data_IF_356724882350
#
_entry.id   IF_356724882350
#
_cell.length_a   1.000
_cell.length_b   1.000
_cell.length_c   1.000
_cell.angle_alpha   90.00
_cell.angle_beta   90.00
_cell.angle_gamma   90.00
#
_symmetry.space_group_name_H-M   'P 1'
#
loop_
_entity.id
_entity.type
_entity.pdbx_description
1 polymer ?
2 non-polymer ?
3 water ?
#
# COMPACT_ATOMS: atom_id res chain seq x y z
N UNK A 1 -11.63 8.59 15.95
CA UNK A 1 -10.75 8.48 14.74
C UNK A 1 -9.53 7.57 14.93
N UNK A 2 -9.31 6.69 13.96
CA UNK A 2 -8.19 5.78 13.98
C UNK A 2 -6.94 6.43 13.36
N UNK A 3 -5.76 6.07 13.87
CA UNK A 3 -4.52 6.66 13.35
C UNK A 3 -3.45 5.62 13.00
N UNK A 4 -3.44 5.14 11.75
CA UNK A 4 -2.42 4.15 11.37
C UNK A 4 -1.03 4.62 11.79
N UNK A 5 -0.14 3.68 12.14
CA UNK A 5 1.20 4.12 12.54
C UNK A 5 1.93 4.77 11.37
N UNK A 6 3.02 5.48 11.67
CA UNK A 6 3.79 6.17 10.66
C UNK A 6 4.04 5.37 9.38
N UNK A 7 3.93 6.02 8.23
CA UNK A 7 4.17 5.34 6.96
C UNK A 7 3.46 4.00 6.83
N UNK A 8 2.32 3.85 7.49
CA UNK A 8 1.57 2.59 7.42
C UNK A 8 1.11 2.25 6.00
N UNK A 9 1.07 0.94 5.71
CA UNK A 9 0.66 0.47 4.41
C UNK A 9 0.50 -1.05 4.42
N UNK A 10 -0.35 -1.55 3.54
CA UNK A 10 -0.59 -3.00 3.43
C UNK A 10 0.29 -3.62 2.35
N UNK A 11 1.24 -4.44 2.80
CA UNK A 11 2.18 -5.11 1.92
C UNK A 11 1.47 -6.02 0.92
N UNK A 12 1.39 -7.30 1.25
CA UNK A 12 0.73 -8.26 0.39
C UNK A 12 -0.63 -8.57 0.99
N UNK A 13 -1.18 -9.72 0.65
CA UNK A 13 -2.49 -10.12 1.16
C UNK A 13 -2.62 -9.91 2.66
N UNK A 14 -2.00 -10.78 3.45
CA UNK A 14 -2.12 -10.64 4.90
C UNK A 14 -0.97 -10.01 5.65
N UNK A 15 -0.17 -9.17 4.97
CA UNK A 15 0.98 -8.52 5.58
C UNK A 15 0.88 -7.00 5.60
N UNK A 16 1.37 -6.39 6.68
CA UNK A 16 1.36 -4.94 6.85
C UNK A 16 2.74 -4.37 7.07
N UNK A 17 2.90 -3.09 6.78
CA UNK A 17 4.17 -2.40 6.97
C UNK A 17 3.93 -0.98 7.48
N UNK A 18 4.85 -0.50 8.31
CA UNK A 18 4.75 0.85 8.84
C UNK A 18 6.10 1.31 9.37
N UNK A 19 6.25 2.64 9.53
CA UNK A 19 7.48 3.17 10.07
C UNK A 19 7.68 2.55 11.44
N UNK A 20 7.25 3.27 12.48
CA UNK A 20 7.36 2.81 13.86
C UNK A 20 6.11 3.22 14.63
N UNK A 21 5.30 2.23 15.05
CA UNK A 21 4.04 2.43 15.79
C UNK A 21 4.15 2.99 17.21
N UNK A 22 3.05 3.56 17.69
CA UNK A 22 2.96 4.11 19.03
C UNK A 22 1.51 4.18 19.53
N UNK A 23 1.36 4.57 20.79
CA UNK A 23 0.06 4.69 21.45
C UNK A 23 -1.09 5.17 20.58
N UNK A 24 -0.89 6.30 19.91
CA UNK A 24 -1.92 6.87 19.06
C UNK A 24 -2.33 5.90 17.95
N UNK A 25 -1.48 4.90 17.72
CA UNK A 25 -1.74 3.92 16.68
C UNK A 25 -2.35 2.62 17.18
N UNK A 26 -2.44 2.46 18.50
CA UNK A 26 -2.98 1.25 19.08
C UNK A 26 -4.38 0.90 18.61
N UNK A 27 -5.33 1.82 18.78
CA UNK A 27 -6.70 1.54 18.37
C UNK A 27 -6.72 0.92 16.97
N UNK A 28 -6.25 1.66 15.98
CA UNK A 28 -6.20 1.18 14.60
C UNK A 28 -5.49 -0.16 14.53
N UNK A 29 -4.29 -0.23 15.10
CA UNK A 29 -3.52 -1.47 15.09
C UNK A 29 -4.30 -2.59 15.74
N UNK A 30 -4.99 -2.27 16.84
CA UNK A 30 -5.79 -3.26 17.58
C UNK A 30 -7.04 -3.68 16.79
N UNK A 31 -6.86 -3.82 15.48
CA UNK A 31 -7.96 -4.17 14.57
C UNK A 31 -7.49 -5.05 13.41
N UNK A 32 -6.21 -4.95 13.06
CA UNK A 32 -5.65 -5.70 11.93
C UNK A 32 -5.57 -7.21 12.11
N UNK A 33 -5.98 -7.68 13.29
CA UNK A 33 -5.93 -9.10 13.58
C UNK A 33 -4.47 -9.47 13.77
N UNK A 34 -3.75 -8.58 14.43
CA UNK A 34 -2.34 -8.78 14.66
C UNK A 34 -2.03 -9.99 15.50
N UNK A 35 -1.41 -10.98 14.88
CA UNK A 35 -1.04 -12.20 15.56
C UNK A 35 0.41 -12.09 16.01
N UNK A 36 1.18 -11.25 15.33
CA UNK A 36 2.59 -11.04 15.66
C UNK A 36 3.15 -9.75 15.06
N UNK A 37 4.36 -9.39 15.47
CA UNK A 37 5.03 -8.19 14.99
C UNK A 37 6.46 -8.50 14.56
N UNK A 38 6.91 -7.83 13.50
CA UNK A 38 8.28 -7.98 13.00
C UNK A 38 8.92 -6.60 13.22
N UNK A 39 9.68 -6.51 14.31
CA UNK A 39 10.35 -5.27 14.73
C UNK A 39 11.85 -5.33 14.42
N UNK A 40 12.27 -4.55 13.43
CA UNK A 40 13.65 -4.54 12.95
C UNK A 40 14.67 -3.62 13.62
N UNK A 41 14.55 -3.41 14.92
CA UNK A 41 15.48 -2.53 15.63
C UNK A 41 16.21 -3.15 16.82
N UNK A 42 17.51 -2.86 16.95
CA UNK A 42 18.32 -3.38 18.06
C UNK A 42 18.13 -2.60 19.35
N UNK A 43 16.93 -2.03 19.54
CA UNK A 43 16.60 -1.29 20.75
C UNK A 43 15.40 -2.00 21.37
N UNK A 44 15.17 -1.81 22.68
CA UNK A 44 14.04 -2.44 23.38
C UNK A 44 12.73 -1.81 23.00
N UNK A 45 11.65 -2.58 23.09
CA UNK A 45 10.33 -2.09 22.74
C UNK A 45 9.80 -1.15 23.81
N UNK A 46 9.37 0.05 23.40
CA UNK A 46 8.83 1.04 24.36
C UNK A 46 7.73 0.43 25.24
N UNK A 47 7.94 0.52 26.54
CA UNK A 47 7.01 -0.02 27.52
C UNK A 47 5.54 0.18 27.12
N UNK A 48 5.14 1.43 26.93
CA UNK A 48 3.76 1.73 26.57
C UNK A 48 3.31 0.82 25.43
N UNK A 49 4.16 0.71 24.41
CA UNK A 49 3.88 -0.11 23.24
C UNK A 49 3.86 -1.58 23.65
N UNK A 50 4.96 -2.02 24.27
CA UNK A 50 5.12 -3.40 24.71
C UNK A 50 3.96 -3.90 25.57
N UNK A 51 3.33 -3.00 26.31
CA UNK A 51 2.20 -3.39 27.14
C UNK A 51 1.13 -3.95 26.20
N UNK A 52 0.90 -3.22 25.11
CA UNK A 52 -0.07 -3.59 24.08
C UNK A 52 0.38 -4.89 23.42
N UNK A 53 1.66 -4.93 23.05
CA UNK A 53 2.27 -6.07 22.40
C UNK A 53 1.81 -7.37 23.02
N UNK A 54 2.19 -7.57 24.28
CA UNK A 54 1.85 -8.79 24.99
C UNK A 54 0.33 -9.07 25.13
N UNK A 55 -0.36 -8.27 25.92
CA UNK A 55 -1.79 -8.42 26.16
C UNK A 55 -2.63 -8.29 24.91
N UNK A 56 -2.24 -9.00 23.85
CA UNK A 56 -2.98 -8.97 22.58
C UNK A 56 -2.76 -10.24 21.74
N UNK A 57 -2.18 -11.27 22.34
CA UNK A 57 -1.94 -12.50 21.59
C UNK A 57 -1.04 -12.18 20.40
N UNK A 58 -0.13 -11.23 20.63
CA UNK A 58 0.81 -10.77 19.63
C UNK A 58 2.22 -11.19 19.97
N UNK A 59 2.84 -12.00 19.11
CA UNK A 59 4.21 -12.45 19.35
C UNK A 59 5.14 -11.41 18.74
N UNK A 60 6.31 -11.21 19.35
CA UNK A 60 7.26 -10.24 18.80
C UNK A 60 8.50 -10.95 18.28
N UNK A 61 8.90 -10.60 17.07
CA UNK A 61 10.09 -11.15 16.45
C UNK A 61 11.02 -9.97 16.18
N UNK A 62 12.07 -9.85 16.98
CA UNK A 62 13.00 -8.74 16.84
C UNK A 62 14.36 -9.11 16.28
N UNK A 63 14.52 -8.91 14.98
CA UNK A 63 15.77 -9.18 14.30
C UNK A 63 16.56 -7.87 14.23
N UNK A 64 17.21 -7.52 15.33
CA UNK A 64 17.97 -6.29 15.40
C UNK A 64 18.98 -6.06 14.31
N UNK A 65 18.71 -5.08 13.45
CA UNK A 65 19.60 -4.73 12.36
C UNK A 65 20.08 -3.29 12.53
N UNK A 66 21.38 -3.14 12.82
CA UNK A 66 22.01 -1.84 13.05
C UNK A 66 21.68 -0.89 11.91
N UNK A 67 21.26 0.32 12.24
CA UNK A 67 20.91 1.28 11.20
C UNK A 67 21.84 2.47 11.11
N UNK A 68 22.60 2.55 10.02
CA UNK A 68 23.52 3.66 9.82
C UNK A 68 23.15 4.45 8.56
N UNK A 69 23.54 5.72 8.52
CA UNK A 69 23.23 6.60 7.39
C UNK A 69 23.83 6.20 6.04
N UNK A 70 23.23 6.71 4.97
CA UNK A 70 23.65 6.41 3.61
C UNK A 70 25.13 6.64 3.26
N UNK A 71 25.77 7.69 3.82
CA UNK A 71 27.18 7.89 3.47
C UNK A 71 27.93 6.56 3.45
N UNK A 72 27.66 5.73 4.45
CA UNK A 72 28.25 4.41 4.57
C UNK A 72 27.28 3.51 5.33
N UNK A 73 26.67 2.57 4.62
CA UNK A 73 25.70 1.64 5.22
C UNK A 73 26.19 0.20 5.11
N UNK A 74 25.27 -0.73 5.35
CA UNK A 74 25.55 -2.17 5.29
C UNK A 74 24.34 -2.93 5.84
N UNK A 75 23.65 -3.67 4.98
CA UNK A 75 22.46 -4.42 5.40
C UNK A 75 22.79 -5.86 5.78
N UNK A 76 22.32 -6.31 6.96
CA UNK A 76 22.54 -7.68 7.45
C UNK A 76 21.70 -8.67 6.66
N UNK A 77 22.30 -9.29 5.66
CA UNK A 77 21.61 -10.25 4.81
C UNK A 77 20.98 -11.36 5.67
N UNK A 78 21.74 -11.83 6.65
CA UNK A 78 21.29 -12.88 7.55
C UNK A 78 20.03 -12.47 8.32
N UNK A 79 20.16 -11.46 9.17
CA UNK A 79 19.01 -10.99 9.94
C UNK A 79 17.78 -10.84 9.05
N UNK A 80 17.89 -10.08 7.97
CA UNK A 80 16.75 -9.88 7.07
C UNK A 80 16.14 -11.23 6.70
N UNK A 81 17.01 -12.20 6.42
CA UNK A 81 16.59 -13.56 6.06
C UNK A 81 15.77 -14.22 7.18
N UNK A 82 16.29 -14.16 8.40
CA UNK A 82 15.57 -14.75 9.54
C UNK A 82 14.18 -14.13 9.63
N UNK A 83 14.07 -12.87 9.19
CA UNK A 83 12.81 -12.14 9.20
C UNK A 83 11.96 -12.59 8.02
N UNK A 84 12.61 -12.69 6.85
CA UNK A 84 11.93 -13.12 5.65
C UNK A 84 11.48 -14.57 5.86
N UNK A 85 12.10 -15.24 6.82
CA UNK A 85 11.77 -16.62 7.17
C UNK A 85 10.43 -16.66 7.88
N UNK A 86 10.34 -15.89 8.97
CA UNK A 86 9.13 -15.80 9.77
C UNK A 86 8.00 -15.21 8.94
N UNK A 87 8.28 -14.10 8.27
CA UNK A 87 7.27 -13.44 7.44
C UNK A 87 6.59 -14.41 6.48
N UNK A 88 7.37 -15.33 5.92
CA UNK A 88 6.82 -16.29 4.98
C UNK A 88 5.98 -17.40 5.63
N UNK A 89 5.95 -17.44 6.96
CA UNK A 89 5.15 -18.46 7.65
C UNK A 89 3.72 -17.97 7.81
N UNK A 90 2.81 -18.57 7.06
CA UNK A 90 1.39 -18.20 7.10
C UNK A 90 0.83 -18.12 8.52
N UNK A 91 1.27 -19.05 9.36
CA UNK A 91 0.80 -19.12 10.75
C UNK A 91 1.07 -17.84 11.51
N UNK A 92 2.06 -17.07 11.06
CA UNK A 92 2.43 -15.80 11.70
C UNK A 92 1.51 -14.62 11.36
N UNK A 93 0.95 -14.63 10.16
CA UNK A 93 0.05 -13.58 9.72
C UNK A 93 -1.24 -13.66 10.53
N UNK A 94 -1.89 -12.51 10.81
CA UNK A 94 -1.46 -11.17 10.39
C UNK A 94 -0.31 -10.57 11.20
N UNK A 95 0.69 -10.05 10.48
CA UNK A 95 1.86 -9.42 11.09
C UNK A 95 2.09 -8.00 10.58
N UNK A 96 2.75 -7.19 11.39
CA UNK A 96 3.09 -5.84 11.02
C UNK A 96 4.62 -5.82 10.95
N UNK A 97 5.16 -5.37 9.83
CA UNK A 97 6.61 -5.28 9.70
C UNK A 97 6.99 -3.85 10.05
N UNK A 98 7.97 -3.66 10.93
CA UNK A 98 8.37 -2.31 11.27
C UNK A 98 9.75 -2.16 11.91
N UNK A 99 10.28 -0.95 11.74
CA UNK A 99 11.57 -0.54 12.27
C UNK A 99 11.40 0.90 12.79
N UNK A 100 12.22 1.83 12.33
CA UNK A 100 12.09 3.21 12.80
C UNK A 100 11.22 4.08 11.89
N UNK A 101 11.70 4.37 10.69
CA UNK A 101 10.93 5.19 9.77
C UNK A 101 10.18 4.35 8.74
N UNK A 102 10.47 3.05 8.77
CA UNK A 102 9.84 2.10 7.87
C UNK A 102 10.11 2.41 6.41
N UNK A 103 11.36 2.71 6.09
CA UNK A 103 11.74 3.05 4.73
C UNK A 103 12.88 2.19 4.15
N UNK A 104 13.92 1.99 4.94
CA UNK A 104 15.11 1.24 4.53
C UNK A 104 15.07 -0.22 4.98
N UNK A 105 15.24 -0.43 6.28
CA UNK A 105 15.18 -1.79 6.82
C UNK A 105 13.91 -2.48 6.30
N UNK A 106 12.77 -1.95 6.71
CA UNK A 106 11.46 -2.44 6.29
C UNK A 106 11.37 -2.39 4.77
N UNK A 107 12.36 -1.77 4.15
CA UNK A 107 12.37 -1.66 2.71
C UNK A 107 12.92 -2.92 2.06
N UNK A 108 14.00 -3.45 2.64
CA UNK A 108 14.63 -4.65 2.11
C UNK A 108 13.73 -5.87 2.23
N UNK A 109 13.28 -6.17 3.44
CA UNK A 109 12.40 -7.32 3.69
C UNK A 109 11.21 -7.33 2.72
N UNK A 110 10.51 -6.20 2.61
CA UNK A 110 9.36 -6.11 1.71
C UNK A 110 9.83 -6.19 0.26
N UNK A 111 10.96 -5.52 -0.04
CA UNK A 111 11.50 -5.53 -1.38
C UNK A 111 11.87 -6.94 -1.78
N UNK A 112 12.58 -7.62 -0.89
CA UNK A 112 12.99 -8.99 -1.13
C UNK A 112 11.72 -9.84 -1.30
N UNK A 113 10.76 -9.70 -0.39
CA UNK A 113 9.51 -10.45 -0.48
C UNK A 113 9.03 -10.35 -1.92
N UNK A 114 8.93 -9.12 -2.42
CA UNK A 114 8.47 -8.87 -3.78
C UNK A 114 9.31 -9.59 -4.82
N UNK A 115 10.62 -9.66 -4.56
CA UNK A 115 11.52 -10.32 -5.49
C UNK A 115 11.12 -11.80 -5.59
N UNK A 116 11.04 -12.47 -4.45
CA UNK A 116 10.64 -13.87 -4.38
C UNK A 116 9.28 -14.01 -5.03
N UNK A 117 8.54 -12.90 -5.05
CA UNK A 117 7.21 -12.88 -5.63
C UNK A 117 7.26 -12.65 -7.13
N UNK A 118 8.48 -12.61 -7.66
CA UNK A 118 8.71 -12.44 -9.09
C UNK A 118 8.29 -11.09 -9.69
N UNK A 119 8.65 -10.00 -9.03
CA UNK A 119 8.32 -8.68 -9.55
C UNK A 119 9.56 -8.24 -10.30
N UNK A 120 9.44 -7.23 -11.15
CA UNK A 120 10.59 -6.72 -11.89
C UNK A 120 11.29 -5.69 -11.02
N UNK A 121 12.62 -5.77 -10.93
CA UNK A 121 13.37 -4.84 -10.10
C UNK A 121 12.88 -3.41 -10.28
N UNK A 122 12.46 -3.11 -11.51
CA UNK A 122 11.96 -1.78 -11.84
C UNK A 122 10.73 -1.45 -11.02
N UNK A 123 9.68 -2.26 -11.16
CA UNK A 123 8.44 -2.02 -10.42
C UNK A 123 8.72 -2.25 -8.92
N UNK A 124 9.71 -3.09 -8.63
CA UNK A 124 10.11 -3.37 -7.25
C UNK A 124 10.71 -2.14 -6.58
N UNK A 125 11.80 -1.65 -7.14
CA UNK A 125 12.46 -0.47 -6.58
C UNK A 125 11.50 0.71 -6.50
N UNK A 126 10.47 0.71 -7.36
CA UNK A 126 9.51 1.81 -7.35
C UNK A 126 8.73 1.82 -6.05
N UNK A 127 8.23 0.66 -5.66
CA UNK A 127 7.49 0.53 -4.40
C UNK A 127 8.38 0.95 -3.24
N UNK A 128 9.65 0.54 -3.34
CA UNK A 128 10.67 0.85 -2.33
C UNK A 128 10.76 2.34 -2.11
N UNK A 129 10.89 3.06 -3.22
CA UNK A 129 11.01 4.52 -3.22
C UNK A 129 9.71 5.25 -2.94
N UNK A 130 8.57 4.59 -3.22
CA UNK A 130 7.28 5.22 -2.98
C UNK A 130 7.10 5.62 -1.52
N UNK A 131 7.81 4.91 -0.64
CA UNK A 131 7.74 5.16 0.80
C UNK A 131 8.83 6.05 1.35
N UNK A 132 10.08 5.72 0.98
CA UNK A 132 11.26 6.44 1.44
C UNK A 132 11.11 7.96 1.45
N UNK A 133 10.13 8.44 0.69
CA UNK A 133 9.86 9.87 0.62
C UNK A 133 11.14 10.69 0.67
N UNK A 134 11.30 11.49 1.71
CA UNK A 134 12.49 12.32 1.84
C UNK A 134 13.76 11.56 1.46
N UNK A 135 14.28 10.76 2.39
CA UNK A 135 15.49 9.98 2.16
C UNK A 135 15.17 8.64 1.52
N UNK A 136 15.86 8.32 0.42
CA UNK A 136 15.67 7.05 -0.28
C UNK A 136 17.06 6.54 -0.70
N UNK A 137 17.46 5.39 -0.14
CA UNK A 137 18.78 4.83 -0.42
C UNK A 137 18.94 3.95 -1.65
N UNK A 138 20.12 4.05 -2.27
CA UNK A 138 20.46 3.29 -3.47
C UNK A 138 21.05 1.95 -3.06
N UNK A 139 21.91 1.99 -2.03
CA UNK A 139 22.58 0.80 -1.53
C UNK A 139 21.59 -0.29 -1.15
N UNK A 140 20.49 0.11 -0.51
CA UNK A 140 19.47 -0.84 -0.09
C UNK A 140 18.81 -1.50 -1.29
N UNK A 141 18.72 -0.77 -2.40
CA UNK A 141 18.12 -1.30 -3.64
C UNK A 141 19.06 -2.28 -4.34
N UNK A 142 20.35 -1.93 -4.42
CA UNK A 142 21.34 -2.82 -5.03
C UNK A 142 21.40 -4.10 -4.20
N UNK A 143 21.40 -3.94 -2.88
CA UNK A 143 21.39 -5.07 -1.95
C UNK A 143 20.33 -6.06 -2.45
N UNK A 144 19.30 -5.50 -3.07
CA UNK A 144 18.21 -6.29 -3.61
C UNK A 144 18.43 -6.66 -5.07
N UNK A 145 19.16 -5.81 -5.78
CA UNK A 145 19.43 -6.10 -7.19
C UNK A 145 20.12 -7.45 -7.22
N UNK A 146 20.79 -7.79 -6.12
CA UNK A 146 21.52 -9.06 -6.02
C UNK A 146 21.07 -10.02 -4.92
N UNK A 147 19.77 -10.05 -4.61
CA UNK A 147 19.29 -10.95 -3.56
C UNK A 147 19.06 -12.34 -4.13
N UNK A 148 19.98 -13.25 -3.86
CA UNK A 148 19.87 -14.61 -4.37
C UNK A 148 18.89 -15.43 -3.55
N UNK A 149 18.21 -16.36 -4.21
CA UNK A 149 17.22 -17.21 -3.57
C UNK A 149 17.63 -18.68 -3.47
N UNK A 150 17.18 -19.31 -2.39
CA UNK A 150 17.46 -20.71 -2.14
C UNK A 150 16.40 -21.54 -2.85
N UNK A 151 15.37 -21.95 -2.10
CA UNK A 151 14.28 -22.77 -2.64
C UNK A 151 14.72 -24.20 -2.97
N UNK B 1 8.91 -12.78 -15.28
CA UNK B 1 8.80 -11.66 -14.29
C UNK B 1 7.49 -10.88 -14.35
N UNK B 2 7.01 -10.50 -13.18
CA UNK B 2 5.75 -9.76 -13.03
C UNK B 2 5.95 -8.25 -12.92
N UNK B 3 5.02 -7.50 -13.52
CA UNK B 3 5.07 -6.04 -13.49
C UNK B 3 3.75 -5.41 -13.05
N UNK B 4 3.63 -5.05 -11.77
CA UNK B 4 2.37 -4.44 -11.33
C UNK B 4 2.09 -3.16 -12.14
N UNK B 5 0.82 -2.77 -12.25
CA UNK B 5 0.46 -1.57 -13.01
C UNK B 5 0.98 -0.32 -12.31
N UNK B 6 0.87 0.82 -13.00
CA UNK B 6 1.34 2.11 -12.48
C UNK B 6 0.74 2.48 -11.14
N UNK B 7 1.59 2.68 -10.14
CA UNK B 7 1.11 3.04 -8.80
C UNK B 7 0.15 2.00 -8.24
N UNK B 8 0.50 0.73 -8.41
CA UNK B 8 -0.31 -0.35 -7.88
C UNK B 8 -0.15 -0.36 -6.36
N UNK B 9 -1.13 -0.88 -5.65
CA UNK B 9 -1.08 -0.94 -4.19
C UNK B 9 -2.33 -1.61 -3.64
N UNK B 10 -2.16 -2.47 -2.63
CA UNK B 10 -3.31 -3.14 -2.04
C UNK B 10 -3.90 -2.27 -0.95
N UNK B 11 -4.97 -1.54 -1.27
CA UNK B 11 -5.65 -0.66 -0.33
C UNK B 11 -6.15 -1.39 0.93
N UNK B 12 -6.84 -2.51 0.71
CA UNK B 12 -7.35 -3.30 1.81
C UNK B 12 -7.72 -4.65 1.24
N UNK B 13 -8.24 -5.54 2.07
CA UNK B 13 -8.60 -6.86 1.61
C UNK B 13 -9.67 -6.83 0.53
N UNK B 14 -9.24 -7.12 -0.70
CA UNK B 14 -10.13 -7.13 -1.84
C UNK B 14 -9.91 -5.92 -2.73
N UNK B 15 -9.56 -4.79 -2.12
CA UNK B 15 -9.36 -3.52 -2.83
C UNK B 15 -7.93 -3.18 -3.29
N UNK B 16 -7.83 -2.67 -4.51
CA UNK B 16 -6.56 -2.26 -5.10
C UNK B 16 -6.65 -0.89 -5.78
N UNK B 17 -5.51 -0.32 -6.13
CA UNK B 17 -5.45 0.97 -6.78
C UNK B 17 -4.22 1.03 -7.69
N UNK B 18 -4.33 1.80 -8.76
CA UNK B 18 -3.23 1.95 -9.70
C UNK B 18 -3.63 2.90 -10.83
N UNK B 19 -2.74 3.04 -11.81
CA UNK B 19 -3.00 3.88 -12.96
C UNK B 19 -3.58 3.04 -14.06
N UNK B 20 -3.66 3.61 -15.26
CA UNK B 20 -4.22 2.88 -16.39
C UNK B 20 -3.38 1.66 -16.68
N UNK B 21 -3.98 0.46 -16.52
CA UNK B 21 -3.33 -0.83 -16.75
C UNK B 21 -2.73 -0.95 -18.14
N UNK B 22 -1.52 -1.48 -18.21
CA UNK B 22 -0.89 -1.67 -19.50
C UNK B 22 -0.62 -3.14 -19.67
N UNK B 23 -0.72 -3.59 -20.91
CA UNK B 23 -0.49 -4.98 -21.26
C UNK B 23 0.70 -5.60 -20.54
N UNK B 24 1.75 -4.80 -20.34
CA UNK B 24 2.95 -5.28 -19.68
C UNK B 24 2.72 -5.64 -18.22
N UNK B 25 1.48 -5.48 -17.77
CA UNK B 25 1.15 -5.78 -16.38
C UNK B 25 0.24 -7.00 -16.22
N UNK B 26 -0.64 -7.22 -17.20
CA UNK B 26 -1.59 -8.33 -17.16
C UNK B 26 -1.15 -9.56 -16.39
N UNK B 27 -0.03 -10.16 -16.76
CA UNK B 27 0.45 -11.36 -16.08
C UNK B 27 0.29 -11.17 -14.58
N UNK B 28 0.68 -9.98 -14.09
CA UNK B 28 0.57 -9.66 -12.67
C UNK B 28 -0.92 -9.57 -12.27
N UNK B 29 -1.70 -8.87 -13.08
CA UNK B 29 -3.13 -8.72 -12.81
C UNK B 29 -3.84 -10.07 -12.62
N UNK B 30 -3.38 -11.09 -13.33
CA UNK B 30 -3.99 -12.40 -13.21
C UNK B 30 -3.72 -12.93 -11.80
N UNK B 31 -2.60 -12.52 -11.22
CA UNK B 31 -2.23 -12.93 -9.87
C UNK B 31 -3.33 -12.52 -8.90
N UNK B 32 -3.83 -11.29 -9.04
CA UNK B 32 -4.86 -10.76 -8.16
C UNK B 32 -6.21 -11.47 -8.25
N UNK B 33 -6.48 -12.14 -9.37
CA UNK B 33 -7.74 -12.83 -9.53
C UNK B 33 -8.86 -11.83 -9.29
N UNK B 34 -8.81 -10.69 -9.97
CA UNK B 34 -9.81 -9.65 -9.82
C UNK B 34 -11.19 -10.10 -10.25
N UNK B 35 -12.20 -9.68 -9.49
CA UNK B 35 -13.59 -10.00 -9.80
C UNK B 35 -14.21 -8.77 -10.48
N UNK B 36 -13.90 -7.59 -9.95
CA UNK B 36 -14.40 -6.34 -10.52
C UNK B 36 -13.32 -5.25 -10.51
N UNK B 37 -13.62 -4.13 -11.18
CA UNK B 37 -12.70 -3.00 -11.26
C UNK B 37 -13.47 -1.67 -11.38
N UNK B 38 -13.11 -0.69 -10.57
CA UNK B 38 -13.80 0.60 -10.63
C UNK B 38 -13.00 1.55 -11.52
N UNK B 39 -13.63 2.02 -12.60
CA UNK B 39 -12.99 2.93 -13.56
C UNK B 39 -13.41 4.38 -13.28
N UNK B 40 -12.49 5.31 -13.46
CA UNK B 40 -12.79 6.72 -13.19
C UNK B 40 -12.52 7.67 -14.37
N UNK B 41 -11.96 7.16 -15.45
CA UNK B 41 -11.69 7.98 -16.62
C UNK B 41 -12.87 7.87 -17.57
N UNK B 42 -13.23 8.96 -18.25
CA UNK B 42 -14.36 8.92 -19.19
C UNK B 42 -14.04 8.20 -20.51
N UNK B 43 -12.80 8.29 -20.99
CA UNK B 43 -12.44 7.64 -22.24
C UNK B 43 -12.81 6.16 -22.16
N UNK B 44 -13.16 5.54 -23.29
CA UNK B 44 -13.54 4.12 -23.34
C UNK B 44 -12.31 3.23 -23.23
N UNK B 45 -12.42 2.12 -22.51
CA UNK B 45 -11.30 1.20 -22.36
C UNK B 45 -10.76 0.85 -23.74
N UNK B 46 -9.42 0.75 -23.89
CA UNK B 46 -8.82 0.42 -25.18
C UNK B 46 -9.16 -1.00 -25.66
N UNK B 47 -8.44 -1.43 -26.69
CA UNK B 47 -8.64 -2.75 -27.28
C UNK B 47 -8.08 -3.85 -26.38
N UNK B 48 -6.77 -3.82 -26.16
CA UNK B 48 -6.11 -4.82 -25.34
C UNK B 48 -6.67 -4.87 -23.93
N UNK B 49 -6.55 -3.76 -23.22
CA UNK B 49 -7.04 -3.69 -21.85
C UNK B 49 -8.42 -4.32 -21.72
N UNK B 50 -9.27 -4.11 -22.72
CA UNK B 50 -10.62 -4.64 -22.70
C UNK B 50 -10.65 -6.15 -22.99
N UNK B 51 -9.77 -6.59 -23.88
CA UNK B 51 -9.67 -7.99 -24.24
C UNK B 51 -9.43 -8.76 -22.95
N UNK B 52 -8.41 -8.33 -22.21
CA UNK B 52 -8.03 -8.94 -20.95
C UNK B 52 -9.26 -9.05 -20.05
N UNK B 53 -9.98 -7.94 -19.89
CA UNK B 53 -11.18 -7.87 -19.08
C UNK B 53 -12.07 -9.09 -19.26
N UNK B 54 -12.43 -9.33 -20.52
CA UNK B 54 -13.29 -10.46 -20.84
C UNK B 54 -12.48 -11.75 -20.76
N UNK B 55 -11.32 -11.74 -21.40
CA UNK B 55 -10.43 -12.90 -21.42
C UNK B 55 -10.14 -13.39 -20.02
N UNK B 56 -10.48 -12.57 -19.02
CA UNK B 56 -10.25 -12.89 -17.61
C UNK B 56 -11.49 -12.79 -16.72
N UNK B 57 -12.65 -12.55 -17.33
CA UNK B 57 -13.89 -12.45 -16.58
C UNK B 57 -13.88 -11.46 -15.43
N UNK B 58 -13.64 -10.20 -15.75
CA UNK B 58 -13.58 -9.14 -14.76
C UNK B 58 -14.68 -8.11 -15.04
N UNK B 59 -15.55 -7.86 -14.07
CA UNK B 59 -16.63 -6.90 -14.29
C UNK B 59 -16.10 -5.48 -14.14
N UNK B 60 -16.51 -4.62 -15.07
CA UNK B 60 -16.07 -3.23 -15.11
C UNK B 60 -17.18 -2.22 -14.86
N UNK B 61 -17.04 -1.44 -13.78
CA UNK B 61 -18.00 -0.39 -13.47
C UNK B 61 -17.24 0.86 -13.81
N UNK B 62 -17.83 1.73 -14.59
CA UNK B 62 -17.15 2.97 -14.97
C UNK B 62 -17.87 4.19 -14.42
N UNK B 63 -17.07 5.17 -13.99
CA UNK B 63 -17.57 6.41 -13.43
C UNK B 63 -16.66 7.52 -13.93
N UNK B 64 -16.77 7.84 -15.21
CA UNK B 64 -15.94 8.86 -15.81
C UNK B 64 -15.89 10.17 -15.07
N UNK B 65 -14.68 10.53 -14.64
CA UNK B 65 -14.45 11.79 -13.94
C UNK B 65 -13.45 12.58 -14.78
N UNK B 66 -13.74 13.86 -14.98
CA UNK B 66 -12.89 14.74 -15.77
C UNK B 66 -11.47 14.75 -15.20
N UNK B 67 -10.49 15.15 -16.02
CA UNK B 67 -9.13 15.20 -15.55
C UNK B 67 -8.48 16.55 -15.78
N UNK B 68 -8.52 17.42 -14.76
CA UNK B 68 -7.94 18.76 -14.87
C UNK B 68 -6.72 18.94 -13.97
N UNK B 69 -5.93 19.98 -14.22
CA UNK B 69 -4.74 20.26 -13.41
C UNK B 69 -5.04 21.05 -12.14
N UNK B 70 -4.05 21.20 -11.28
CA UNK B 70 -4.19 21.90 -10.00
C UNK B 70 -4.91 23.24 -10.04
N UNK B 71 -4.61 24.10 -11.04
CA UNK B 71 -5.27 25.40 -11.12
C UNK B 71 -6.79 25.32 -10.98
N UNK B 72 -7.44 24.44 -11.75
CA UNK B 72 -8.88 24.28 -11.65
C UNK B 72 -9.33 22.82 -11.60
N UNK B 73 -9.39 22.28 -10.39
CA UNK B 73 -9.81 20.90 -10.14
C UNK B 73 -11.30 20.88 -9.79
N UNK B 74 -11.94 19.72 -9.92
CA UNK B 74 -13.37 19.59 -9.61
C UNK B 74 -13.87 18.14 -9.72
N UNK B 75 -14.09 17.51 -8.57
CA UNK B 75 -14.56 16.12 -8.53
C UNK B 75 -16.07 16.01 -8.31
N UNK B 76 -16.75 15.18 -9.13
CA UNK B 76 -18.20 14.97 -9.05
C UNK B 76 -18.59 14.14 -7.83
N UNK B 77 -19.23 14.78 -6.85
CA UNK B 77 -19.63 14.07 -5.66
C UNK B 77 -20.44 12.82 -6.00
N UNK B 78 -21.34 12.96 -6.98
CA UNK B 78 -22.17 11.84 -7.40
C UNK B 78 -21.34 10.64 -7.85
N UNK B 79 -20.62 10.81 -8.95
CA UNK B 79 -19.79 9.75 -9.49
C UNK B 79 -18.80 9.16 -8.50
N UNK B 80 -18.68 9.80 -7.34
CA UNK B 80 -17.78 9.29 -6.30
C UNK B 80 -18.61 8.48 -5.33
N UNK B 81 -19.72 9.07 -4.88
CA UNK B 81 -20.60 8.39 -3.94
C UNK B 81 -20.94 7.00 -4.47
N UNK B 82 -21.25 6.95 -5.77
CA UNK B 82 -21.60 5.69 -6.42
C UNK B 82 -20.47 4.66 -6.43
N UNK B 83 -19.34 5.02 -7.01
CA UNK B 83 -18.19 4.13 -7.07
C UNK B 83 -17.85 3.61 -5.67
N UNK B 84 -18.06 4.47 -4.68
CA UNK B 84 -17.78 4.12 -3.30
C UNK B 84 -18.75 3.01 -2.90
N UNK B 85 -19.92 3.02 -3.53
CA UNK B 85 -20.95 2.01 -3.30
C UNK B 85 -20.45 0.68 -3.87
N UNK B 86 -20.09 0.69 -5.16
CA UNK B 86 -19.58 -0.51 -5.81
C UNK B 86 -18.45 -1.09 -4.99
N UNK B 87 -17.52 -0.24 -4.60
CA UNK B 87 -16.36 -0.65 -3.82
C UNK B 87 -16.77 -1.34 -2.52
N UNK B 88 -17.85 -0.85 -1.91
CA UNK B 88 -18.33 -1.40 -0.66
C UNK B 88 -19.07 -2.74 -0.77
N UNK B 89 -19.31 -3.21 -2.00
CA UNK B 89 -20.00 -4.50 -2.18
C UNK B 89 -18.99 -5.65 -2.28
N UNK B 90 -18.80 -6.37 -1.17
CA UNK B 90 -17.88 -7.49 -1.11
C UNK B 90 -17.93 -8.35 -2.38
N UNK B 91 -19.14 -8.52 -2.90
CA UNK B 91 -19.36 -9.33 -4.10
C UNK B 91 -18.41 -8.90 -5.22
N UNK B 92 -18.12 -7.60 -5.27
CA UNK B 92 -17.24 -7.07 -6.30
C UNK B 92 -15.75 -7.38 -6.11
N UNK B 93 -15.28 -7.32 -4.87
CA UNK B 93 -13.87 -7.60 -4.58
C UNK B 93 -13.50 -8.93 -5.22
N UNK B 94 -12.32 -9.01 -5.85
CA UNK B 94 -11.29 -7.97 -6.03
C UNK B 94 -11.71 -6.77 -6.86
N UNK B 95 -10.98 -5.65 -6.69
CA UNK B 95 -11.24 -4.43 -7.43
C UNK B 95 -9.97 -3.66 -7.78
N UNK B 96 -10.16 -2.38 -8.10
CA UNK B 96 -9.08 -1.46 -8.48
C UNK B 96 -9.74 -0.15 -8.92
N UNK B 97 -9.90 0.80 -7.99
CA UNK B 97 -10.52 2.09 -8.30
C UNK B 97 -9.52 2.96 -9.06
N UNK B 98 -9.01 2.43 -10.16
CA UNK B 98 -8.00 3.14 -10.94
C UNK B 98 -8.53 4.18 -11.93
N UNK B 99 -7.62 5.07 -12.32
CA UNK B 99 -7.89 6.14 -13.28
C UNK B 99 -6.72 6.13 -14.28
N UNK B 100 -6.23 7.30 -14.69
CA UNK B 100 -5.13 7.29 -15.65
C UNK B 100 -3.75 7.21 -15.03
N UNK B 101 -3.55 7.85 -13.89
CA UNK B 101 -2.25 7.83 -13.23
C UNK B 101 -2.30 7.19 -11.85
N UNK B 102 -3.50 7.12 -11.28
CA UNK B 102 -3.67 6.54 -9.97
C UNK B 102 -3.14 7.45 -8.89
N UNK B 103 -3.29 8.76 -9.09
CA UNK B 103 -2.79 9.73 -8.13
C UNK B 103 -3.90 10.52 -7.43
N UNK B 104 -4.67 11.24 -8.24
CA UNK B 104 -5.75 12.10 -7.75
C UNK B 104 -7.10 11.39 -7.63
N UNK B 105 -7.81 11.30 -8.75
CA UNK B 105 -9.12 10.66 -8.79
C UNK B 105 -9.16 9.36 -7.98
N UNK B 106 -8.27 8.43 -8.32
CA UNK B 106 -8.19 7.16 -7.59
C UNK B 106 -8.09 7.47 -6.10
N UNK B 107 -7.04 8.21 -5.76
CA UNK B 107 -6.80 8.57 -4.37
C UNK B 107 -7.97 9.24 -3.66
N UNK B 108 -8.73 10.06 -4.41
CA UNK B 108 -9.88 10.74 -3.84
C UNK B 108 -10.83 9.76 -3.19
N UNK B 109 -11.35 8.82 -4.00
CA UNK B 109 -12.27 7.80 -3.51
C UNK B 109 -11.56 6.87 -2.54
N UNK B 110 -10.32 6.51 -2.87
CA UNK B 110 -9.54 5.66 -1.99
C UNK B 110 -9.38 6.37 -0.65
N UNK B 111 -9.48 7.70 -0.70
CA UNK B 111 -9.35 8.49 0.51
C UNK B 111 -10.66 8.60 1.26
N UNK B 112 -11.72 8.80 0.49
CA UNK B 112 -13.06 8.92 1.05
C UNK B 112 -13.42 7.61 1.77
N UNK B 113 -12.84 6.50 1.29
CA UNK B 113 -13.08 5.20 1.90
C UNK B 113 -12.50 5.29 3.31
N UNK B 114 -11.26 5.74 3.37
CA UNK B 114 -10.58 5.89 4.65
C UNK B 114 -11.43 6.74 5.57
N UNK B 115 -12.13 7.71 5.00
CA UNK B 115 -12.98 8.59 5.78
C UNK B 115 -14.10 7.79 6.43
N UNK B 116 -14.76 6.96 5.63
CA UNK B 116 -15.83 6.12 6.11
C UNK B 116 -15.23 5.23 7.19
N UNK B 117 -14.11 4.61 6.83
CA UNK B 117 -13.40 3.70 7.72
C UNK B 117 -12.95 4.37 9.03
N UNK B 118 -13.40 5.60 9.26
CA UNK B 118 -13.06 6.33 10.48
C UNK B 118 -11.58 6.59 10.72
N UNK B 119 -10.87 7.02 9.68
CA UNK B 119 -9.45 7.31 9.78
C UNK B 119 -9.23 8.70 10.36
N UNK B 120 -8.39 9.48 9.70
CA UNK B 120 -8.07 10.85 10.12
C UNK B 120 -7.58 11.63 8.91
N UNK B 121 -8.15 12.81 8.70
CA UNK B 121 -7.78 13.65 7.57
C UNK B 121 -6.30 13.66 7.28
N UNK B 122 -5.50 13.80 8.32
CA UNK B 122 -4.05 13.83 8.15
C UNK B 122 -3.47 12.47 7.76
N UNK B 123 -3.72 11.45 8.56
CA UNK B 123 -3.21 10.11 8.25
C UNK B 123 -3.79 9.69 6.89
N UNK B 124 -4.91 10.30 6.52
CA UNK B 124 -5.56 10.01 5.24
C UNK B 124 -4.84 10.74 4.11
N UNK B 125 -4.48 11.98 4.38
CA UNK B 125 -3.81 12.83 3.43
C UNK B 125 -2.40 12.38 3.10
N UNK B 126 -1.67 11.92 4.12
CA UNK B 126 -0.30 11.46 3.94
C UNK B 126 -0.30 10.26 3.00
N UNK B 127 -1.35 9.45 3.08
CA UNK B 127 -1.47 8.29 2.21
C UNK B 127 -1.72 8.77 0.78
N UNK B 128 -2.60 9.77 0.65
CA UNK B 128 -2.96 10.35 -0.64
C UNK B 128 -1.75 10.77 -1.46
N UNK B 129 -0.86 11.52 -0.83
CA UNK B 129 0.34 12.02 -1.49
C UNK B 129 1.31 10.89 -1.81
N UNK B 130 1.23 9.81 -1.04
CA UNK B 130 2.10 8.66 -1.27
C UNK B 130 1.81 8.03 -2.62
N UNK B 131 1.19 8.80 -3.51
CA UNK B 131 0.86 8.33 -4.86
C UNK B 131 0.85 9.46 -5.89
N UNK B 132 0.55 10.67 -5.43
CA UNK B 132 0.50 11.84 -6.30
C UNK B 132 1.90 12.44 -6.41
N UNK B 133 2.59 12.51 -5.27
CA UNK B 133 3.94 13.04 -5.19
C UNK B 133 4.02 14.52 -5.61
N UNK B 134 5.08 14.87 -6.32
CA UNK B 134 5.31 16.23 -6.79
C UNK B 134 4.12 16.75 -7.61
N UNK B 135 3.05 15.95 -7.65
CA UNK B 135 1.86 16.32 -8.38
C UNK B 135 0.63 16.19 -7.50
N UNK B 136 0.85 16.37 -6.19
CA UNK B 136 -0.22 16.32 -5.21
C UNK B 136 -1.05 17.61 -5.27
N UNK B 137 -2.32 17.52 -4.88
CA UNK B 137 -3.17 18.70 -4.92
C UNK B 137 -4.10 18.90 -3.73
N UNK B 138 -4.15 20.15 -3.25
CA UNK B 138 -4.97 20.55 -2.12
C UNK B 138 -6.44 20.35 -2.43
N UNK B 139 -6.82 20.71 -3.65
CA UNK B 139 -8.19 20.59 -4.11
C UNK B 139 -8.78 19.24 -3.69
N UNK B 140 -8.17 18.15 -4.16
CA UNK B 140 -8.64 16.81 -3.85
C UNK B 140 -8.86 16.63 -2.34
N UNK B 141 -7.78 16.76 -1.56
CA UNK B 141 -7.85 16.61 -0.12
C UNK B 141 -8.98 17.42 0.48
N UNK B 142 -9.21 18.61 -0.06
CA UNK B 142 -10.28 19.47 0.41
C UNK B 142 -11.60 18.73 0.19
N UNK B 143 -11.76 18.18 -1.01
CA UNK B 143 -12.95 17.39 -1.37
C UNK B 143 -13.18 16.39 -0.24
N UNK B 144 -12.11 15.68 0.11
CA UNK B 144 -12.15 14.70 1.17
C UNK B 144 -12.62 15.34 2.47
N UNK B 145 -11.93 16.40 2.88
CA UNK B 145 -12.28 17.10 4.11
C UNK B 145 -13.78 17.35 4.14
N UNK B 146 -14.34 17.68 2.98
CA UNK B 146 -15.77 17.97 2.90
C UNK B 146 -16.67 16.73 2.84
N UNK B 147 -16.43 15.89 1.86
CA UNK B 147 -17.22 14.66 1.66
C UNK B 147 -17.91 14.19 2.95
N UNK B 148 -19.23 14.03 2.88
CA UNK B 148 -20.00 13.59 4.06
C UNK B 148 -20.13 12.08 4.14
N UNK B 149 -19.99 11.56 5.35
CA UNK B 149 -20.09 10.13 5.58
C UNK B 149 -21.40 9.78 6.29
N UNK B 150 -22.51 10.29 5.76
CA UNK B 150 -23.82 10.02 6.34
C UNK B 150 -24.60 9.06 5.46
N UNK B 151 -23.86 8.24 4.70
CA UNK B 151 -24.45 7.25 3.79
C UNK B 151 -25.84 7.66 3.33
X LIG C 1 14.70 3.19 8.42
X LIG C 1 16.01 3.83 8.60
X LIG C 1 14.01 3.12 9.71
X LIG C 1 13.90 3.96 7.46
X LIG C 1 14.90 1.82 7.91
X LIG D 1 19.18 4.24 14.24
X LIG D 1 18.30 5.42 14.19
X LIG D 1 20.40 4.55 15.01
X LIG D 1 18.45 3.13 14.88
X LIG D 1 19.57 3.86 12.86
X LIG E 1 -5.28 10.99 -11.85
X LIG E 1 -6.62 11.18 -11.28
X LIG E 1 -4.92 12.17 -12.67
X LIG E 1 -4.30 10.82 -10.77
X LIG E 1 -5.27 9.79 -12.71
X LIG F 1 -6.71 12.91 -18.12
X LIG F 1 -7.78 11.89 -18.22
X LIG F 1 -6.31 13.08 -16.71
X LIG F 1 -5.52 12.47 -18.89
X LIG F 1 -7.18 14.21 -18.65
#
# INVERSE_FOLDING_TARGET
HLIPPLNFSMVDNGIFRSGFPDSANFSFLQTLGLRSIIYLCPEPYPESNLQFLKSNGIRLFQFGIEGNKEPFVNIPDHKIRMALKVLLDEKNHPVLIHCKRGKHRTGCLVGCLRKLQKWCLTSIFDEYQRFAAAKARVSDQRFMEIFDVSS
HLIPPLNFSMVDNGIFRSGFPDSANFSFLQTLGLRSIIYLCPEPYPESNLQFLKSNGIRLFQFGIEGNKEPFVNIPDHKIRMALKVLLDEKNHPVLIHCKRGKHRTGCLVGCLRKLQKWCLTSIFDEYQRFAAAKARVSDQRFMEIFDVSS
SO4 S O1 O2 O3 O4
SO4 S O1 O2 O3 O4
SO4 S O1 O2 O3 O4
SO4 S O1 O2 O3 O4
#
